data_IF_424150880819
#
_entry.id   IF_424150880819
#
_cell.length_a   1.000
_cell.length_b   1.000
_cell.length_c   1.000
_cell.angle_alpha   90.00
_cell.angle_beta   90.00
_cell.angle_gamma   90.00
#
_symmetry.space_group_name_H-M   'P 1'
#
loop_
_entity.id
_entity.type
_entity.pdbx_description
1 polymer ?
#
# COMPACT_ATOMS: atom_id res chain seq x y z
N UNK A 1 -11.76 41.97 9.55
CA UNK A 1 -11.54 40.19 8.74
C UNK A 1 -10.70 40.49 7.92
N UNK A 2 -9.74 39.86 7.95
CA UNK A 2 -8.68 38.97 6.86
C UNK A 2 -9.55 38.82 5.34
N UNK A 3 -8.55 39.31 4.18
CA UNK A 3 -9.51 39.41 2.70
C UNK A 3 -9.34 37.75 2.52
N UNK A 4 -10.80 37.57 1.94
CA UNK A 4 -10.54 36.03 1.69
C UNK A 4 -10.04 35.75 0.53
N UNK A 5 -8.54 35.10 0.86
CA UNK A 5 -7.89 34.80 -0.70
C UNK A 5 -8.64 33.88 -1.21
N UNK A 6 -8.77 34.04 -2.36
CA UNK A 6 -9.52 32.69 -3.54
C UNK A 6 -8.51 32.01 -3.98
N UNK A 7 -8.42 30.69 -3.93
CA UNK A 7 -7.44 30.17 -4.69
C UNK A 7 -8.27 29.74 -5.93
N UNK A 8 -7.14 30.22 -7.62
CA UNK A 8 -7.74 29.54 -8.74
C UNK A 8 -7.03 28.61 -9.23
N UNK A 9 -7.59 28.14 -10.37
CA UNK A 9 -6.55 26.25 -10.91
C UNK A 9 -7.08 26.32 -12.35
N UNK A 10 -5.84 25.97 -13.12
CA UNK A 10 -6.27 25.44 -14.35
C UNK A 10 -6.63 24.29 -14.32
N UNK A 11 -7.21 23.70 -15.15
CA UNK A 11 -7.91 22.45 -15.13
C UNK A 11 -7.74 22.16 -16.64
N UNK A 12 -7.74 20.93 -16.97
CA UNK A 12 -7.54 20.56 -18.65
C UNK A 12 -8.18 20.96 -19.17
N UNK A 13 -8.07 21.60 -20.44
CA UNK A 13 -9.51 22.56 -20.93
C UNK A 13 -9.53 23.64 -20.96
N UNK A 14 -8.36 24.61 -20.30
CA UNK A 14 -8.17 25.76 -19.85
C UNK A 14 -9.59 26.40 -18.88
N UNK A 15 -10.29 25.44 -18.23
CA UNK A 15 -11.02 25.98 -17.32
C UNK A 15 -10.92 26.35 -16.24
N UNK A 16 -10.96 28.15 -16.02
CA UNK A 16 -10.50 28.55 -14.60
C UNK A 16 -11.33 28.22 -13.41
N UNK A 17 -11.63 28.00 -12.05
CA UNK A 17 -12.45 27.84 -11.01
C UNK A 17 -11.70 28.10 -10.02
N UNK A 18 -12.57 28.95 -9.21
CA UNK A 18 -12.03 29.04 -7.68
C UNK A 18 -12.42 28.07 -6.64
N UNK A 19 -11.72 28.25 -5.82
CA UNK A 19 -11.94 27.35 -4.22
C UNK A 19 -13.42 26.89 -3.71
N UNK A 20 -14.12 27.58 -4.23
CA UNK A 20 -15.88 27.74 -3.89
C UNK A 20 -15.99 26.75 -4.98
N UNK A 21 -15.52 25.81 -5.77
CA UNK A 21 -16.14 24.78 -6.54
C UNK A 21 -15.35 23.51 -6.37
N UNK A 22 -14.12 23.99 -5.00
CA UNK A 22 -13.24 22.49 -5.14
C UNK A 22 -14.18 21.37 -4.38
N UNK A 23 -14.04 20.20 -4.68
CA UNK A 23 -13.88 19.29 -4.07
C UNK A 23 -13.42 18.95 -2.45
N UNK A 24 -14.16 18.36 -1.36
CA UNK A 24 -13.11 18.35 -0.52
C UNK A 24 -12.10 18.01 -0.42
N UNK A 25 -11.27 17.09 -1.31
CA UNK A 25 -10.22 16.28 -1.52
C UNK A 25 -9.36 17.58 -2.22
N UNK A 26 -9.81 18.12 -3.43
CA UNK A 26 -8.96 19.19 -3.98
C UNK A 26 -8.27 20.19 -2.88
N UNK A 27 -9.53 20.58 -1.69
CA UNK A 27 -9.34 21.85 -0.94
C UNK A 27 -8.64 21.16 0.31
N UNK A 28 -8.26 19.65 0.65
CA UNK A 28 -7.13 19.31 2.16
C UNK A 28 -6.28 19.53 1.34
N UNK A 29 -6.12 18.70 -0.17
CA UNK A 29 -5.03 18.63 -0.51
C UNK A 29 -3.80 20.42 -0.85
N UNK A 30 -5.12 21.40 -1.14
CA UNK A 30 -4.19 22.41 -1.70
C UNK A 30 -4.12 22.96 0.36
N UNK A 31 -4.28 22.64 1.04
CA UNK A 31 -4.21 22.88 2.31
C UNK A 31 -2.99 22.53 2.85
N UNK A 32 -3.04 21.13 2.56
CA UNK A 32 -2.24 20.18 2.82
C UNK A 32 -0.52 20.54 2.32
N UNK A 33 -1.10 20.95 0.88
CA UNK A 33 0.79 21.40 0.18
C UNK A 33 0.68 22.63 0.53
N UNK A 34 0.21 23.90 0.82
CA UNK A 34 0.25 25.00 1.52
C UNK A 34 1.41 25.35 2.99
N UNK A 35 0.58 24.20 3.45
CA UNK A 35 0.91 24.09 4.97
C UNK A 35 2.42 23.36 5.06
N UNK A 36 2.72 22.12 3.85
CA UNK A 36 3.77 21.61 3.81
C UNK A 36 5.00 23.07 3.29
N UNK A 37 4.89 23.64 2.61
CA UNK A 37 5.66 25.17 2.12
C UNK A 37 5.99 25.75 3.44
N UNK A 38 5.44 25.84 4.47
CA UNK A 38 5.30 26.61 5.19
C UNK A 38 6.09 26.07 6.53
N UNK A 39 6.14 25.02 6.40
CA UNK A 39 6.56 24.03 7.45
C UNK A 39 8.37 24.44 7.67
N UNK A 40 8.56 24.60 8.80
CA UNK A 40 10.26 24.63 9.31
C UNK A 40 11.38 23.54 9.35
N UNK A 41 12.17 23.47 8.86
CA UNK A 41 12.95 22.25 8.44
C UNK A 41 13.04 21.44 10.14
N UNK A 42 13.72 20.47 9.47
CA UNK A 42 13.86 19.59 11.00
C UNK A 42 12.61 19.38 12.17
N UNK A 43 11.44 19.47 11.32
CA UNK A 43 9.95 18.97 12.13
C UNK A 43 9.33 17.82 12.06
N UNK A 44 8.65 17.48 12.97
CA UNK A 44 7.80 16.61 12.67
C UNK A 44 6.30 16.58 12.27
N UNK A 45 5.99 15.88 11.50
CA UNK A 45 4.55 15.79 10.77
C UNK A 45 3.65 14.79 10.75
N UNK A 46 2.61 14.89 11.41
CA UNK A 46 1.34 13.88 11.43
C UNK A 46 0.25 13.97 10.90
N UNK A 47 -0.32 13.11 10.22
CA UNK A 47 -1.10 12.92 9.41
C UNK A 47 -2.04 12.05 9.47
N UNK A 48 -3.40 12.54 10.25
CA UNK A 48 -4.38 11.77 10.54
C UNK A 48 -5.48 11.14 8.95
N UNK A 49 -5.42 9.72 8.31
CA UNK A 49 -6.21 9.65 7.20
C UNK A 49 -6.14 10.83 6.34
N UNK A 50 -4.95 10.80 5.51
CA UNK A 50 -4.69 12.28 4.30
C UNK A 50 -5.20 11.59 3.13
N UNK A 51 -5.55 10.48 2.91
CA UNK A 51 -5.97 10.09 1.57
C UNK A 51 -7.97 10.49 2.04
N UNK A 52 -8.65 10.77 2.85
CA UNK A 52 -9.81 10.89 2.93
C UNK A 52 -10.40 12.29 1.65
N UNK A 53 -11.05 11.63 1.11
CA UNK A 53 -11.71 12.12 -0.58
C UNK A 53 -10.52 11.98 -1.23
N UNK A 54 -9.82 11.44 -1.39
CA UNK A 54 -8.64 11.41 -2.79
C UNK A 54 -8.69 10.38 -3.15
N UNK A 55 -8.74 10.23 -4.85
CA UNK A 55 -8.63 9.43 -5.60
C UNK A 55 -7.27 8.65 -5.49
N UNK A 56 -7.29 7.40 -5.58
CA UNK A 56 -6.07 6.55 -5.54
C UNK A 56 -4.91 7.02 -6.11
N UNK A 57 -5.22 7.47 -7.33
CA UNK A 57 -4.05 8.32 -8.39
C UNK A 57 -3.18 9.35 -7.58
N UNK A 58 -4.45 9.91 -6.94
CA UNK A 58 -3.40 11.57 -5.85
C UNK A 58 -2.89 10.95 -4.64
N UNK A 59 -3.67 10.26 -4.29
CA UNK A 59 -2.88 9.54 -2.81
C UNK A 59 -1.41 9.12 -3.41
N UNK A 60 -1.48 8.36 -4.76
CA UNK A 60 0.43 7.99 -4.71
C UNK A 60 1.04 9.35 -4.95
N UNK A 61 0.73 10.24 -5.92
CA UNK A 61 1.15 11.50 -5.77
C UNK A 61 1.25 12.41 -4.64
N UNK A 62 0.43 12.14 -4.04
CA UNK A 62 0.66 13.00 -2.57
C UNK A 62 1.99 12.39 -1.84
N UNK A 63 1.91 11.07 -1.66
CA UNK A 63 3.26 10.23 -0.71
C UNK A 63 4.34 10.69 -1.44
N UNK A 64 4.32 10.81 -2.94
CA UNK A 64 5.51 10.95 -3.67
C UNK A 64 5.57 12.59 -3.23
N UNK A 65 5.11 13.29 -3.31
CA UNK A 65 5.67 14.85 -2.89
C UNK A 65 5.96 15.04 -1.32
N UNK A 66 5.26 13.91 -0.52
CA UNK A 66 5.36 14.35 1.06
C UNK A 66 6.65 13.51 1.28
N UNK A 67 7.48 12.57 0.32
CA UNK A 67 8.73 12.21 0.16
C UNK A 67 9.57 12.97 -0.18
N UNK A 68 9.32 13.84 -1.04
CA UNK A 68 10.02 14.74 -1.63
C UNK A 68 10.34 16.25 -0.66
N UNK A 69 9.03 16.06 -0.12
CA UNK A 69 9.08 17.62 1.09
C UNK A 69 10.11 16.96 2.58
N UNK A 70 9.98 16.12 2.74
CA UNK A 70 10.36 15.00 3.67
C UNK A 70 12.06 15.25 3.61
N UNK A 71 12.47 14.67 2.53
CA UNK A 71 13.98 14.55 2.21
C UNK A 71 14.63 16.08 1.94
N UNK A 72 13.80 16.83 1.20
CA UNK A 72 14.26 18.41 1.13
C UNK A 72 14.41 19.04 2.55
N UNK A 73 13.42 19.13 3.38
CA UNK A 73 13.28 19.98 4.54
C UNK A 73 14.08 18.95 5.72
N UNK A 74 13.91 17.73 5.20
CA UNK A 74 14.83 16.75 6.56
C UNK A 74 13.38 16.98 7.87
N UNK A 75 12.29 16.23 7.21
CA UNK A 75 11.06 16.25 8.32
C UNK A 75 10.85 14.82 8.51
N UNK A 76 10.36 14.27 9.24
CA UNK A 76 9.88 13.15 9.53
C UNK A 76 8.60 13.01 9.88
N UNK A 77 7.75 12.57 8.49
CA UNK A 77 6.33 12.93 8.27
C UNK A 77 5.39 10.96 8.47
N UNK A 78 4.56 11.10 9.32
CA UNK A 78 3.64 9.92 10.10
C UNK A 78 2.90 10.20 9.81
N UNK A 79 1.97 9.09 8.79
CA UNK A 79 0.84 8.98 8.20
C UNK A 79 -0.18 7.86 8.88
N UNK A 80 -1.25 7.99 9.28
CA UNK A 80 -2.33 7.04 9.93
C UNK A 80 -3.18 6.72 8.71
N UNK A 81 -3.37 5.75 8.11
CA UNK A 81 -4.28 5.44 7.06
C UNK A 81 -5.23 3.56 6.84
N UNK A 82 -5.57 3.90 6.26
CA UNK A 82 -6.57 2.53 5.69
C UNK A 82 -6.28 2.76 4.08
N UNK A 83 -5.70 3.40 3.32
CA UNK A 83 -5.51 3.26 1.81
C UNK A 83 -4.48 1.96 1.43
N UNK A 84 -5.31 0.80 0.82
CA UNK A 84 -4.52 0.04 -0.01
C UNK A 84 -3.55 0.51 -1.06
N UNK A 85 -3.89 1.75 -1.29
CA UNK A 85 -3.40 2.16 -2.52
C UNK A 85 -1.76 3.27 -1.89
N UNK A 86 -2.03 3.63 -0.84
CA UNK A 86 -0.79 4.31 -0.07
C UNK A 86 0.11 2.88 1.14
N UNK A 87 -0.31 2.18 1.49
CA UNK A 87 -0.04 0.76 1.84
C UNK A 87 1.08 0.41 0.46
N UNK A 88 0.25 -0.12 -0.23
CA UNK A 88 1.03 -0.52 -1.43
C UNK A 88 2.15 -0.06 -2.05
N UNK A 89 1.92 1.13 -1.79
CA UNK A 89 3.38 2.27 -2.76
C UNK A 89 4.08 2.33 -1.32
N UNK A 90 4.17 2.03 -0.14
CA UNK A 90 5.17 2.50 0.92
C UNK A 90 6.12 0.77 0.82
N UNK A 91 7.08 1.38 1.09
CA UNK A 91 7.96 0.12 1.49
C UNK A 91 8.18 -0.40 2.96
N UNK A 92 8.37 -1.90 2.80
CA UNK A 92 7.89 -2.51 4.10
C UNK A 92 8.41 -2.06 5.43
N UNK A 93 9.74 -1.08 5.30
CA UNK A 93 10.39 -0.77 6.54
C UNK A 93 9.83 0.61 6.49
N UNK A 94 9.15 1.24 6.25
CA UNK A 94 8.68 2.69 6.46
C UNK A 94 7.12 2.19 7.09
N UNK A 95 6.15 1.03 6.74
CA UNK A 95 4.78 0.82 7.42
C UNK A 95 5.37 -0.11 8.73
N UNK A 96 4.39 0.36 9.51
CA UNK A 96 4.27 0.51 10.92
C UNK A 96 2.53 -0.43 11.45
N UNK A 97 2.38 -1.62 11.15
CA UNK A 97 0.95 -2.40 11.28
C UNK A 97 0.78 -2.39 13.53
N UNK A 98 -0.51 -1.53 13.55
CA UNK A 98 -0.54 -1.58 14.81
C UNK A 98 -1.85 -2.74 14.92
N UNK A 99 -1.89 -3.95 15.65
CA UNK A 99 -2.77 -4.90 15.88
C UNK A 99 -3.20 -5.24 17.79
N UNK A 100 -4.13 -5.71 17.37
CA UNK A 100 -4.82 -6.15 18.64
C UNK A 100 -4.00 -7.88 18.90
N UNK A 101 -3.28 -7.65 20.25
CA UNK A 101 -2.81 -8.68 21.15
C UNK A 101 -3.66 -9.53 21.54
N UNK A 102 -3.01 -10.78 22.07
CA UNK A 102 -3.77 -11.41 23.26
C UNK A 102 -3.89 -10.94 24.45
N UNK A 103 -5.63 -10.12 24.96
CA UNK A 103 -5.83 -10.08 26.04
C UNK A 103 -6.09 -8.32 26.37
N UNK A 104 -5.90 -7.81 24.83
CA UNK A 104 -6.19 -6.73 24.24
C UNK A 104 -5.36 -6.03 24.39
N UNK A 105 -3.97 -5.96 24.53
CA UNK A 105 -3.06 -5.42 24.60
C UNK A 105 -2.15 -5.10 22.67
N UNK A 106 -2.16 -4.13 22.75
CA UNK A 106 -1.46 -3.26 21.21
C UNK A 106 -0.30 -3.74 21.03
N UNK A 107 0.49 -4.47 20.02
CA UNK A 107 1.01 -4.81 19.60
C UNK A 107 1.76 -3.97 17.86
N UNK A 108 2.88 -3.43 17.89
CA UNK A 108 3.55 -2.94 16.82
C UNK A 108 4.50 -3.82 15.88
N UNK A 109 4.09 -4.29 14.76
CA UNK A 109 5.08 -4.84 13.85
C UNK A 109 5.22 -3.76 12.78
N UNK A 110 7.20 -4.41 12.47
CA UNK A 110 7.89 -3.00 11.86
C UNK A 110 9.42 -3.93 11.65
N UNK A 111 9.96 -4.07 10.85
CA UNK A 111 9.09 -3.89 9.51
C UNK A 111 8.02 -4.48 9.08
N UNK A 112 7.01 -4.58 8.30
CA UNK A 112 5.71 -5.01 8.20
C UNK A 112 4.98 -5.24 6.64
N UNK A 113 5.58 -5.76 5.68
CA UNK A 113 4.84 -6.47 4.41
C UNK A 113 3.73 -5.76 3.91
N UNK A 114 3.33 -5.09 2.97
CA UNK A 114 1.84 -4.09 2.35
C UNK A 114 0.74 -5.27 2.34
N UNK A 115 1.11 -6.60 2.50
CA UNK A 115 0.06 -7.53 1.80
C UNK A 115 -0.38 -8.00 3.61
N UNK A 116 0.49 -8.03 4.79
CA UNK A 116 0.14 -8.05 5.88
C UNK A 116 -0.36 -7.18 6.33
N UNK A 117 -0.53 -5.63 6.23
CA UNK A 117 -0.95 -4.66 6.26
C UNK A 117 -2.31 -4.56 5.73
N UNK A 118 -2.29 -4.98 4.70
CA UNK A 118 -3.82 -5.03 4.02
C UNK A 118 -5.00 -5.86 4.60
N UNK A 119 -4.27 -7.12 4.86
CA UNK A 119 -4.68 -8.33 5.14
C UNK A 119 -5.70 -9.30 3.96
N UNK A 120 -6.60 -9.86 4.28
CA UNK A 120 -6.90 -10.74 2.75
C UNK A 120 -7.94 -10.07 1.96
N UNK A 121 -8.50 -9.01 3.00
CA UNK A 121 -9.86 -8.72 2.07
C UNK A 121 -9.28 -7.83 0.59
N UNK A 122 -8.51 -7.11 0.52
CA UNK A 122 -7.81 -5.93 -0.66
C UNK A 122 -7.37 -6.60 -1.92
N UNK A 123 -7.08 -7.98 -1.59
CA UNK A 123 -6.50 -8.51 -3.16
C UNK A 123 -7.77 -9.03 -3.67
N UNK A 124 -8.99 -8.84 -3.68
CA UNK A 124 -10.05 -9.31 -4.38
C UNK A 124 -10.02 -8.32 -5.94
N UNK A 125 -9.35 -7.37 -5.69
CA UNK A 125 -8.97 -6.31 -6.25
C UNK A 125 -8.06 -6.80 -7.46
N UNK A 126 -6.92 -7.65 -7.22
CA UNK A 126 -5.80 -8.32 -7.61
C UNK A 126 -6.91 -10.18 -8.41
N UNK A 127 -7.98 -10.11 -8.81
CA UNK A 127 -8.54 -11.21 -8.73
C UNK A 127 -8.97 -11.84 -10.00
N UNK A 128 -7.63 -11.78 -11.11
CA UNK A 128 -6.99 -11.87 -12.11
C UNK A 128 -6.12 -12.75 -12.60
N UNK A 129 -5.56 -13.56 -11.54
CA UNK A 129 -4.57 -14.66 -11.27
C UNK A 129 -5.19 -15.46 -11.87
N UNK A 130 -4.65 -16.61 -12.04
CA UNK A 130 -5.08 -18.12 -12.14
C UNK A 130 -4.12 -19.16 -10.83
N UNK A 131 -3.01 -18.55 -10.61
CA UNK A 131 -2.04 -18.85 -9.63
C UNK A 131 -1.98 -18.07 -8.56
N UNK A 132 -2.58 -18.11 -7.33
CA UNK A 132 -1.60 -17.13 -6.02
C UNK A 132 -0.47 -17.68 -4.91
N UNK A 133 0.63 -16.88 -4.95
CA UNK A 133 1.42 -18.07 -4.19
C UNK A 133 2.31 -17.02 -3.05
N UNK A 134 1.82 -17.02 -1.69
CA UNK A 134 2.13 -16.49 -0.80
C UNK A 134 3.63 -16.97 -0.03
N UNK A 135 4.16 -16.26 0.08
CA UNK A 135 5.87 -16.84 0.15
C UNK A 135 6.75 -16.02 1.63
N UNK A 136 7.34 -16.30 2.15
CA UNK A 136 7.82 -15.58 3.06
C UNK A 136 8.42 -14.43 3.37
N UNK A 137 9.39 -13.69 2.33
CA UNK A 137 9.90 -12.96 2.49
C UNK A 137 10.47 -12.53 0.65
N UNK A 138 11.18 -11.49 0.39
CA UNK A 138 11.51 -11.40 -1.21
C UNK A 138 12.61 -12.32 -1.68
N UNK A 139 12.99 -12.84 -0.87
CA UNK A 139 14.65 -13.92 -1.12
C UNK A 139 13.26 -15.32 -1.96
N UNK A 140 12.51 -15.79 -1.41
CA UNK A 140 11.57 -16.79 -1.56
C UNK A 140 10.81 -16.29 -2.70
N UNK A 141 10.50 -15.13 -2.93
CA UNK A 141 9.49 -14.28 -3.82
C UNK A 141 10.49 -14.49 -5.19
N UNK A 142 11.65 -14.04 -4.96
CA UNK A 142 12.66 -13.51 -6.19
C UNK A 142 12.57 -15.35 -7.01
N UNK A 143 13.03 -16.27 -5.76
CA UNK A 143 13.87 -17.38 -6.41
C UNK A 143 12.04 -18.50 -7.15
N UNK A 144 10.64 -18.17 -6.45
CA UNK A 144 9.90 -18.46 -7.10
C UNK A 144 9.57 -18.16 -8.69
N UNK A 145 9.48 -16.40 -8.35
CA UNK A 145 9.22 -16.31 -9.90
C UNK A 145 10.30 -16.63 -10.99
N UNK A 146 11.60 -17.18 -10.68
CA UNK A 146 12.75 -17.32 -11.71
C UNK A 146 12.36 -18.60 -11.87
N UNK A 147 11.66 -19.63 -10.70
CA UNK A 147 11.26 -20.73 -10.92
C UNK A 147 10.23 -21.26 -11.77
N UNK A 148 8.85 -20.33 -11.92
CA UNK A 148 8.04 -20.10 -12.53
C UNK A 148 7.75 -19.88 -13.81
N UNK A 149 8.87 -18.66 -14.27
CA UNK A 149 9.14 -18.17 -15.38
C UNK A 149 9.96 -19.07 -16.68
N UNK A 150 10.38 -20.05 -15.72
CA UNK A 150 11.48 -21.18 -16.19
C UNK A 150 10.19 -22.47 -16.75
N UNK A 151 9.90 -23.05 -15.56
CA UNK A 151 8.54 -23.76 -15.81
C UNK A 151 7.79 -23.36 -16.64
N UNK A 152 7.11 -22.37 -16.98
CA UNK A 152 6.54 -21.80 -17.82
C UNK A 152 6.98 -22.30 -19.44
N UNK A 153 8.29 -22.05 -19.53
CA UNK A 153 8.93 -21.68 -20.92
C UNK A 153 9.34 -23.42 -21.45
N UNK A 154 9.00 -24.62 -20.26
CA UNK A 154 9.22 -25.45 -20.31
C UNK A 154 7.92 -26.62 -20.57
N UNK A 155 6.57 -26.05 -19.97
CA UNK A 155 5.43 -26.29 -20.20
C UNK A 155 4.70 -25.56 -21.21
N UNK A 156 4.62 -25.54 -22.42
CA UNK A 156 3.88 -24.53 -23.19
C UNK A 156 2.14 -24.18 -22.81
N UNK A 157 1.36 -25.47 -21.94
CA UNK A 157 0.60 -26.29 -21.31
C UNK A 157 0.07 -24.53 -20.76
N UNK A 158 0.83 -24.27 -19.89
CA UNK A 158 0.74 -23.19 -18.42
C UNK A 158 0.95 -21.91 -19.05
N UNK A 159 1.55 -22.11 -20.65
CA UNK A 159 2.25 -20.16 -21.16
C UNK A 159 1.26 -19.05 -20.89
N UNK A 160 -0.46 -19.50 -20.83
CA UNK A 160 -1.03 -18.38 -20.61
C UNK A 160 -1.51 -18.16 -19.04
N UNK A 161 -0.59 -18.84 -18.08
CA UNK A 161 -1.57 -18.71 -16.72
C UNK A 161 -0.60 -17.85 -16.01
N UNK A 162 -1.77 -16.81 -15.29
CA UNK A 162 -1.49 -15.89 -15.17
C UNK A 162 -0.83 -16.37 -13.50
N UNK A 163 0.29 -15.75 -13.22
CA UNK A 163 0.82 -15.86 -11.64
C UNK A 163 1.08 -14.79 -10.78
N UNK A 164 0.52 -14.62 -10.03
CA UNK A 164 1.05 -13.59 -8.68
C UNK A 164 1.91 -14.63 -7.47
N UNK A 165 3.14 -13.76 -6.86
CA UNK A 165 3.65 -14.19 -5.73
C UNK A 165 4.32 -13.51 -4.75
N UNK A 166 3.58 -13.14 -3.64
CA UNK A 166 3.06 -12.07 -2.63
C UNK A 166 3.80 -12.63 -1.92
N UNK A 167 4.88 -11.64 -0.97
CA UNK A 167 5.53 -12.30 0.07
C UNK A 167 4.38 -11.21 1.67
N UNK A 168 4.71 -12.47 2.66
CA UNK A 168 3.88 -12.09 3.80
C UNK A 168 4.50 -11.71 5.11
N UNK A 169 5.64 -11.94 5.06
CA UNK A 169 6.60 -12.12 6.22
C UNK A 169 6.15 -13.25 7.56
N UNK A 170 7.40 -14.34 7.16
CA UNK A 170 7.29 -15.58 8.41
C UNK A 170 6.20 -16.48 8.20
N UNK A 171 6.60 -17.98 8.14
CA UNK A 171 5.48 -18.91 8.00
C UNK A 171 4.52 -18.91 8.63
N UNK A 172 4.01 -18.72 9.85
CA UNK A 172 2.62 -18.33 10.28
C UNK A 172 1.49 -17.42 10.03
N UNK A 173 1.95 -16.40 9.50
CA UNK A 173 1.33 -15.38 8.68
C UNK A 173 0.99 -16.04 7.27
N UNK A 174 2.20 -16.50 6.60
CA UNK A 174 2.02 -16.88 5.33
C UNK A 174 1.18 -17.82 5.13
N UNK A 175 1.09 -19.03 6.05
CA UNK A 175 0.27 -19.84 6.08
C UNK A 175 -1.56 -20.04 6.46
N UNK A 176 -1.31 -18.66 7.32
CA UNK A 176 -2.75 -18.34 8.06
C UNK A 176 -3.20 -17.31 6.77
N UNK A 177 -2.40 -16.49 6.31
CA UNK A 177 -3.13 -15.41 5.03
C UNK A 177 -3.65 -16.39 3.92
N UNK A 178 -3.02 -17.41 3.53
CA UNK A 178 -3.26 -18.34 2.49
C UNK A 178 -4.88 -19.72 2.80
N UNK A 179 -4.74 -19.56 3.96
CA UNK A 179 -5.80 -20.19 4.39
C UNK A 179 -6.96 -19.55 4.47
N UNK A 180 -6.98 -18.16 4.96
CA UNK A 180 -8.09 -17.50 5.52
C UNK A 180 -8.43 -16.66 3.64
N UNK A 181 -7.49 -16.42 3.05
CA UNK A 181 -7.55 -16.27 1.55
C UNK A 181 -8.26 -17.62 0.42
N UNK A 182 -7.87 -18.44 1.05
CA UNK A 182 -9.03 -19.22 0.25
C UNK A 182 -10.23 -19.53 0.85
N UNK A 183 -10.54 -18.97 2.08
CA UNK A 183 -11.85 -19.44 3.02
C UNK A 183 -12.91 -18.28 2.35
N UNK A 184 -12.38 -17.25 1.80
CA UNK A 184 -13.16 -16.05 1.45
C UNK A 184 -13.66 -16.09 -0.34
N UNK A 185 -13.66 -17.52 -0.91
CA UNK A 185 -13.77 -17.38 -2.38
C UNK A 185 -13.26 -16.76 -3.11
N UNK A 186 -12.30 -16.93 -3.48
CA UNK A 186 -11.64 -16.48 -4.97
C UNK A 186 -12.10 -17.87 -5.95
N UNK A 187 -12.92 -17.78 -6.82
CA UNK A 187 -14.02 -18.91 -7.63
C UNK A 187 -13.12 -19.40 -8.38
N UNK A 188 -11.99 -18.81 -8.91
CA UNK A 188 -11.05 -18.89 -10.27
C UNK A 188 -9.63 -18.81 -9.61
N UNK A 189 -9.37 -18.46 -8.76
CA UNK A 189 -7.79 -19.00 -8.24
C UNK A 189 -7.73 -20.23 -7.43
N UNK A 190 -5.94 -20.53 -7.96
CA UNK A 190 -5.67 -21.76 -7.02
C UNK A 190 -4.75 -20.70 -6.17
N UNK A 191 -4.35 -20.96 -4.79
CA UNK A 191 -3.56 -20.19 -4.03
C UNK A 191 -3.00 -21.33 -2.79
N UNK A 192 -1.89 -21.01 -3.07
CA UNK A 192 -0.74 -22.07 -2.28
C UNK A 192 0.06 -20.85 -1.06
N UNK A 193 0.29 -21.31 0.11
CA UNK A 193 1.60 -21.24 0.45
C UNK A 193 2.70 -21.89 0.04
N UNK A 194 4.10 -21.16 0.15
CA UNK A 194 5.01 -21.72 -0.18
C UNK A 194 6.22 -21.47 1.19
N UNK A 195 6.40 -22.74 2.13
CA UNK A 195 6.92 -22.31 3.22
C UNK A 195 8.36 -22.82 2.71
N UNK A 196 9.66 -21.95 3.84
CA UNK A 196 10.98 -22.66 3.84
C UNK A 196 11.17 -23.95 4.76
N UNK A 197 12.27 -24.93 4.77
CA UNK A 197 12.37 -26.22 5.28
C UNK A 197 11.97 -26.10 6.76
N UNK A 198 12.57 -24.79 7.40
CA UNK A 198 12.92 -24.37 8.67
C UNK A 198 11.60 -24.16 9.73
N UNK A 199 10.25 -24.10 8.91
CA UNK A 199 8.61 -23.39 8.86
C UNK A 199 8.67 -25.16 9.82
N UNK A 200 9.49 -26.40 9.11
CA UNK A 200 8.82 -27.51 9.88
C UNK A 200 9.77 -28.20 11.04
N UNK A 201 10.55 -27.70 11.27
CA UNK A 201 11.05 -28.00 12.97
C UNK A 201 10.84 -27.11 14.23
#
# INVERSE_FOLDING_TARGET
GRPASYFYVIKEGGKLYSEKRFSSGELALLRLVEKMQSVSENSVILLDEAEMALHPRVQKRLLEYLRSKATEKNLLVIISTHSTSLINSTPKENIILIEEGTAGALRSITPCYPAKAIGCVDYEAASGFDYMFFVEDDMARSFLKKMLIRYIQLVPAHATASTNVIPVGGYEQTASLAVNTHKQSFAHSKIYAVLDEDAFN
#
